data_IF_715316211191
#
_entry.id   IF_715316211191
#
_cell.length_a   1.000
_cell.length_b   1.000
_cell.length_c   1.000
_cell.angle_alpha   90.00
_cell.angle_beta   90.00
_cell.angle_gamma   90.00
#
_symmetry.space_group_name_H-M   'P 1'
#
loop_
_entity.id
_entity.type
_entity.pdbx_description
1 polymer ?
#
# COMPACT_ATOMS: atom_id res chain seq x y z
N UNK A 1 -47.04 62.52 -40.30
CA UNK A 1 -45.67 61.59 -40.34
C UNK A 1 -44.79 61.77 -39.39
N UNK A 2 -44.35 61.06 -38.27
CA UNK A 2 -42.74 60.26 -38.17
C UNK A 2 -43.33 58.59 -37.52
N UNK A 3 -41.90 58.13 -38.24
CA UNK A 3 -41.59 56.73 -37.96
C UNK A 3 -41.48 55.86 -37.04
N UNK A 4 -42.05 55.21 -36.73
CA UNK A 4 -41.78 54.29 -35.67
C UNK A 4 -40.72 53.07 -36.14
N UNK A 5 -39.69 53.50 -34.77
CA UNK A 5 -39.03 52.78 -34.58
C UNK A 5 -39.36 51.55 -33.31
N UNK A 6 -38.81 50.47 -34.37
CA UNK A 6 -39.08 48.94 -33.40
C UNK A 6 -37.51 48.94 -32.60
N UNK A 7 -37.74 48.48 -31.41
CA UNK A 7 -37.07 48.48 -30.53
C UNK A 7 -37.16 46.89 -30.27
N UNK A 8 -36.11 45.98 -30.61
CA UNK A 8 -35.51 44.63 -30.71
C UNK A 8 -34.79 44.35 -29.56
N UNK A 9 -35.35 43.79 -28.25
CA UNK A 9 -35.05 43.47 -27.54
C UNK A 9 -34.39 41.92 -27.39
N UNK A 10 -32.58 42.45 -27.12
CA UNK A 10 -31.73 40.86 -26.95
C UNK A 10 -31.43 40.53 -25.84
N UNK A 11 -32.43 39.21 -25.45
CA UNK A 11 -32.29 38.70 -24.28
C UNK A 11 -30.64 37.60 -24.31
N UNK A 12 -29.82 38.45 -23.25
CA UNK A 12 -28.81 38.08 -23.47
C UNK A 12 -28.83 36.87 -22.29
N UNK A 13 -28.76 35.43 -22.51
CA UNK A 13 -28.52 34.08 -21.94
C UNK A 13 -27.29 34.06 -21.27
N UNK A 14 -26.81 34.65 -19.99
CA UNK A 14 -26.21 34.44 -19.14
C UNK A 14 -25.74 32.84 -18.75
N UNK A 15 -25.05 31.76 -19.67
CA UNK A 15 -24.68 30.47 -18.77
C UNK A 15 -23.24 30.94 -17.23
N UNK A 16 -23.79 31.04 -16.51
CA UNK A 16 -23.05 30.73 -15.45
C UNK A 16 -22.10 28.74 -15.74
N UNK A 17 -20.88 29.07 -15.97
CA UNK A 17 -20.60 28.05 -16.25
C UNK A 17 -19.92 27.83 -14.03
N UNK A 18 -20.53 27.46 -13.49
CA UNK A 18 -20.07 26.69 -12.23
C UNK A 18 -18.90 26.31 -11.89
N UNK A 19 -17.49 26.02 -12.10
CA UNK A 19 -16.21 25.64 -12.64
C UNK A 19 -16.20 25.28 -10.96
N UNK A 20 -16.53 24.11 -10.86
CA UNK A 20 -15.88 23.19 -9.74
C UNK A 20 -14.61 23.04 -9.83
N UNK A 21 -13.72 23.79 -8.98
CA UNK A 21 -12.18 23.68 -8.68
C UNK A 21 -12.49 22.93 -7.97
N UNK A 22 -12.05 21.38 -8.53
CA UNK A 22 -11.09 20.21 -7.85
C UNK A 22 -10.13 20.91 -7.67
N UNK A 23 -9.98 21.31 -6.36
CA UNK A 23 -8.60 21.40 -5.84
C UNK A 23 -7.47 20.30 -5.88
N UNK A 24 -6.75 20.24 -6.79
CA UNK A 24 -5.75 19.39 -6.83
C UNK A 24 -5.13 19.57 -5.56
N UNK A 25 -4.83 18.81 -4.29
CA UNK A 25 -4.26 18.88 -3.57
C UNK A 25 -3.03 17.91 -4.15
N UNK A 26 -1.91 19.17 -4.43
CA UNK A 26 -0.39 19.11 -4.89
C UNK A 26 -0.53 17.75 -3.91
N UNK A 27 -0.35 16.86 -5.24
CA UNK A 27 0.70 15.57 -4.30
C UNK A 27 2.13 16.17 -4.01
N UNK A 28 2.66 15.80 -2.76
CA UNK A 28 4.21 16.22 -2.47
C UNK A 28 5.16 15.81 -3.68
N UNK A 29 6.10 16.37 -3.96
CA UNK A 29 6.62 16.09 -5.15
C UNK A 29 7.49 15.18 -4.52
N UNK A 30 7.26 14.01 -4.63
CA UNK A 30 8.11 12.90 -4.18
C UNK A 30 9.10 12.46 -5.01
N UNK A 31 10.55 11.91 -4.64
CA UNK A 31 11.73 11.13 -5.21
C UNK A 31 11.12 10.50 -6.63
N UNK A 32 12.35 10.70 -7.54
CA UNK A 32 11.72 10.04 -8.66
C UNK A 32 10.50 9.72 -9.49
N UNK A 33 9.96 10.83 -9.65
CA UNK A 33 8.93 10.79 -10.43
C UNK A 33 8.22 10.42 -11.71
N UNK A 34 9.71 10.02 -12.10
CA UNK A 34 9.49 9.29 -13.77
C UNK A 34 9.92 8.09 -13.37
N UNK A 35 9.57 7.00 -12.01
CA UNK A 35 9.59 5.54 -11.82
C UNK A 35 8.19 5.18 -11.47
N UNK A 36 7.05 4.58 -11.73
CA UNK A 36 6.38 3.65 -11.24
C UNK A 36 6.43 2.76 -10.39
N UNK A 37 6.81 3.04 -9.22
CA UNK A 37 6.82 1.92 -7.72
C UNK A 37 5.71 1.47 -7.58
N UNK A 38 5.50 0.17 -7.34
CA UNK A 38 4.30 -0.87 -7.47
C UNK A 38 4.35 -1.98 -6.14
N UNK A 39 3.33 -1.66 -5.61
CA UNK A 39 2.86 -2.79 -4.59
C UNK A 39 2.21 -4.03 -4.71
N UNK A 40 2.70 -5.20 -4.89
CA UNK A 40 1.90 -6.37 -5.01
C UNK A 40 0.62 -6.69 -4.48
N UNK A 41 -0.55 -6.81 -4.63
CA UNK A 41 -1.93 -7.08 -3.46
C UNK A 41 -1.99 -8.72 -4.07
N UNK A 42 -1.51 -9.32 -2.86
CA UNK A 42 -1.41 -10.81 -2.34
C UNK A 42 -3.02 -11.36 -1.86
N UNK A 43 -3.53 -12.18 -2.78
CA UNK A 43 -4.73 -12.86 -2.65
C UNK A 43 -5.27 -13.33 -1.19
N UNK A 44 -5.70 -13.11 -0.68
CA UNK A 44 -6.41 -13.39 1.04
C UNK A 44 -6.16 -14.82 1.11
N UNK A 45 -5.64 -15.83 0.09
CA UNK A 45 -5.65 -17.16 0.46
C UNK A 45 -4.26 -17.49 0.28
N UNK A 46 -3.66 -16.86 -0.30
CA UNK A 46 -1.79 -16.38 -0.26
C UNK A 46 -1.20 -15.71 0.22
N UNK A 47 -1.55 -15.09 2.00
CA UNK A 47 -0.57 -14.06 2.29
C UNK A 47 0.73 -14.58 2.68
N UNK A 48 1.58 -14.21 2.69
CA UNK A 48 2.91 -14.46 2.77
C UNK A 48 2.78 -14.96 3.92
N UNK A 49 3.48 -15.87 4.45
CA UNK A 49 4.05 -16.34 6.32
C UNK A 49 5.33 -15.57 6.68
N UNK A 50 5.37 -15.24 7.63
CA UNK A 50 6.47 -14.67 8.56
C UNK A 50 7.33 -15.85 8.85
N UNK A 51 8.30 -16.38 7.91
CA UNK A 51 8.81 -17.89 8.61
C UNK A 51 10.33 -18.00 8.45
N UNK A 52 10.62 -16.86 7.09
CA UNK A 52 12.03 -16.98 6.75
C UNK A 52 12.16 -17.83 5.22
N UNK A 53 11.20 -18.43 4.33
CA UNK A 53 10.81 -19.03 3.49
C UNK A 53 10.75 -18.38 2.46
N UNK A 54 11.35 -17.53 1.75
CA UNK A 54 10.58 -16.82 0.52
C UNK A 54 9.87 -17.36 -0.29
N UNK A 55 9.31 -18.87 -0.34
CA UNK A 55 8.76 -19.26 -1.38
C UNK A 55 7.33 -18.86 -1.55
N UNK A 56 6.83 -18.39 -0.79
CA UNK A 56 5.56 -17.73 -0.76
C UNK A 56 5.52 -16.49 -1.54
N UNK A 57 6.74 -16.24 -1.65
CA UNK A 57 6.59 -14.93 -2.74
C UNK A 57 6.61 -15.36 -4.02
N UNK A 58 6.61 -16.88 -4.47
CA UNK A 58 7.00 -16.55 -6.10
C UNK A 58 5.94 -16.38 -6.81
N UNK A 59 4.50 -16.14 -6.40
CA UNK A 59 4.03 -15.48 -7.01
C UNK A 59 3.77 -13.96 -7.45
N UNK A 60 5.02 -13.02 -7.07
CA UNK A 60 5.39 -12.38 -7.27
C UNK A 60 6.41 -11.72 -8.44
N UNK A 61 5.80 -10.76 -9.33
CA UNK A 61 5.97 -10.80 -10.43
C UNK A 61 7.34 -10.19 -10.85
N UNK A 62 8.86 -10.42 -12.19
CA UNK A 62 9.88 -9.58 -11.62
C UNK A 62 9.32 -7.66 -11.91
N UNK A 63 7.91 -7.00 -11.99
CA UNK A 63 8.23 -5.82 -12.18
C UNK A 63 7.52 -5.07 -10.67
N UNK A 64 8.07 -6.13 -9.69
CA UNK A 64 7.52 -5.37 -7.99
C UNK A 64 8.66 -5.94 -7.05
N UNK A 65 10.31 -6.86 -8.03
CA UNK A 65 11.03 -6.77 -7.13
C UNK A 65 12.02 -5.23 -7.92
N UNK A 66 12.88 -4.90 -6.59
CA UNK A 66 13.32 -4.07 -6.59
C UNK A 66 15.23 -4.34 -5.99
N UNK A 67 15.68 -4.33 -7.19
CA UNK A 67 16.95 -4.85 -7.01
C UNK A 67 18.30 -3.89 -7.09
N UNK A 68 19.54 -4.29 -6.68
CA UNK A 68 20.87 -3.17 -6.31
C UNK A 68 21.00 -1.93 -7.42
N UNK A 69 20.78 -2.59 -8.49
CA UNK A 69 20.74 -2.21 -9.82
C UNK A 69 19.59 -0.63 -9.53
N UNK A 70 18.78 -0.32 -9.26
CA UNK A 70 17.92 0.14 -9.03
C UNK A 70 18.18 1.52 -7.70
N UNK A 71 19.37 1.04 -6.72
CA UNK A 71 19.73 2.17 -6.07
C UNK A 71 20.89 2.46 -6.19
N UNK A 72 20.93 3.81 -5.16
CA UNK A 72 21.92 4.44 -5.58
C UNK A 72 23.19 4.66 -4.34
N UNK A 73 24.27 4.83 -4.17
CA UNK A 73 25.30 4.81 -2.99
C UNK A 73 25.42 6.42 -3.02
N UNK A 74 24.61 6.81 -1.63
CA UNK A 74 24.59 8.47 -1.78
C UNK A 74 25.76 8.90 -0.60
N UNK A 75 26.43 8.09 -0.26
CA UNK A 75 27.52 7.89 0.51
C UNK A 75 28.91 7.30 0.41
N UNK A 76 29.67 7.35 0.80
CA UNK A 76 31.01 6.55 0.83
C UNK A 76 31.17 5.86 -0.57
N UNK A 77 32.14 4.97 -0.11
CA UNK A 77 32.67 4.11 -0.82
C UNK A 77 31.61 3.29 -2.36
N UNK A 78 30.16 3.34 -2.24
CA UNK A 78 29.19 2.80 -3.46
C UNK A 78 28.83 4.35 -4.79
N UNK A 79 29.69 5.24 -4.46
CA UNK A 79 29.31 6.40 -5.68
C UNK A 79 29.44 6.05 -6.17
N UNK A 80 28.18 5.64 -7.32
CA UNK A 80 28.23 5.12 -8.77
C UNK A 80 27.61 3.37 -8.89
N UNK A 81 27.98 3.09 -9.75
CA UNK A 81 27.47 1.56 -9.63
C UNK A 81 27.90 1.10 -8.30
N UNK A 82 26.94 0.22 -7.92
CA UNK A 82 26.95 -0.82 -6.83
C UNK A 82 27.54 -2.14 -7.14
N UNK A 83 28.93 -2.81 -6.37
CA UNK A 83 29.56 -3.72 -6.54
C UNK A 83 28.92 -4.95 -6.09
N UNK A 84 27.76 -4.92 -6.75
CA UNK A 84 27.12 -6.66 -6.48
C UNK A 84 28.27 -7.94 -5.78
N UNK A 85 29.45 -7.83 -6.26
CA UNK A 85 30.27 -8.95 -5.16
C UNK A 85 30.67 -8.59 -3.29
N UNK A 86 30.18 -7.45 -3.52
CA UNK A 86 30.42 -6.77 -1.84
C UNK A 86 28.64 -6.93 -1.59
N UNK A 87 28.29 -6.08 -1.90
CA UNK A 87 26.42 -6.07 -1.69
C UNK A 87 25.75 -6.46 -2.74
N UNK A 88 24.58 -7.16 -2.61
CA UNK A 88 23.71 -7.68 -3.24
C UNK A 88 22.45 -7.88 -2.64
N UNK A 89 21.61 -6.79 -3.06
CA UNK A 89 19.95 -7.09 -2.50
C UNK A 89 18.91 -7.35 -3.97
N UNK A 90 17.88 -7.45 -3.00
CA UNK A 90 16.56 -7.78 -3.48
C UNK A 90 15.53 -7.70 -3.16
N UNK A 91 14.15 -6.34 -2.88
CA UNK A 91 13.44 -6.16 -2.08
C UNK A 91 11.97 -6.36 -2.55
N UNK A 92 11.13 -7.18 -2.45
CA UNK A 92 9.83 -7.54 -2.20
C UNK A 92 8.80 -6.53 -1.83
N UNK A 93 7.97 -5.64 -2.37
CA UNK A 93 6.97 -5.24 -1.30
C UNK A 93 5.47 -5.82 -1.61
N UNK A 94 4.57 -6.12 -0.50
CA UNK A 94 3.43 -6.36 -0.89
C UNK A 94 2.54 -6.43 0.34
N UNK A 95 0.57 -5.90 -0.42
CA UNK A 95 -0.02 -6.07 0.89
C UNK A 95 -1.16 -6.86 0.37
N UNK A 96 -2.00 -6.90 1.24
CA UNK A 96 -3.34 -7.51 1.48
C UNK A 96 -4.62 -6.86 1.36
N UNK A 97 -5.60 -6.44 0.22
CA UNK A 97 -6.36 -5.67 0.71
C UNK A 97 -7.88 -6.11 1.90
N UNK A 98 -7.46 -5.37 2.82
CA UNK A 98 -8.51 -5.27 4.32
C UNK A 98 -7.76 -5.48 5.54
N UNK A 99 -6.51 -5.82 4.97
CA UNK A 99 -5.34 -6.17 6.54
C UNK A 99 -4.58 -5.00 6.82
N UNK A 100 -4.44 -3.51 6.09
CA UNK A 100 -3.91 -2.31 6.86
C UNK A 100 -2.50 -2.90 6.76
N UNK A 101 -1.42 -3.89 6.19
CA UNK A 101 0.01 -4.26 6.09
C UNK A 101 0.03 -4.29 5.04
N UNK A 102 2.05 -3.37 4.87
CA UNK A 102 2.82 -3.90 4.02
C UNK A 102 3.84 -4.95 4.29
N UNK A 103 3.76 -5.91 3.48
CA UNK A 103 4.71 -7.19 3.65
C UNK A 103 5.94 -6.87 2.94
N UNK A 104 7.29 -7.57 2.91
CA UNK A 104 8.08 -7.13 2.88
C UNK A 104 9.17 -8.73 2.53
N UNK A 105 9.61 -8.55 1.94
CA UNK A 105 10.72 -9.33 1.41
C UNK A 105 12.40 -8.81 1.14
N UNK A 106 13.29 -9.00 1.80
CA UNK A 106 14.61 -9.12 1.47
C UNK A 106 15.51 -9.86 1.69
N UNK A 107 16.06 -9.73 0.31
CA UNK A 107 16.97 -10.97 0.33
C UNK A 107 18.55 -10.55 -0.28
N UNK A 108 18.97 -10.88 0.75
CA UNK A 108 20.99 -10.14 0.43
C UNK A 108 21.94 -10.93 0.34
N UNK A 109 22.93 -11.02 -0.43
CA UNK A 109 24.30 -11.50 -0.37
C UNK A 109 24.87 -10.11 0.19
N UNK A 110 26.24 -10.69 1.18
CA UNK A 110 27.16 -9.93 1.89
C UNK A 110 28.66 -10.44 1.77
N UNK A 111 29.38 -9.97 1.37
CA UNK A 111 31.03 -10.79 1.69
C UNK A 111 31.17 -10.53 2.91
N UNK A 112 30.81 -9.39 3.49
CA UNK A 112 31.47 -9.16 4.68
C UNK A 112 30.02 -8.70 5.84
N UNK A 113 28.89 -9.61 6.53
CA UNK A 113 28.06 -8.88 7.28
C UNK A 113 28.54 -9.00 9.03
N UNK A 114 28.49 -7.32 9.31
CA UNK A 114 28.58 -6.84 10.13
C UNK A 114 27.74 -6.52 11.40
N UNK A 115 27.71 -7.60 12.63
CA UNK A 115 26.28 -7.81 13.62
C UNK A 115 26.58 -7.84 14.67
N UNK A 116 26.08 -7.93 15.71
CA UNK A 116 26.59 -8.22 16.82
C UNK A 116 27.33 -6.98 17.84
N UNK A 117 27.61 -5.75 17.36
CA UNK A 117 28.44 -4.71 18.05
C UNK A 117 26.94 -3.82 18.44
N UNK A 118 26.68 -4.47 19.76
CA UNK A 118 25.32 -3.77 20.79
C UNK A 118 25.97 -3.39 21.77
N UNK A 119 26.54 -1.98 21.84
CA UNK A 119 26.73 -1.19 23.18
C UNK A 119 25.46 -0.93 23.44
N UNK A 120 24.91 -1.29 24.57
CA UNK A 120 23.45 -0.47 25.14
C UNK A 120 24.08 1.08 25.74
N UNK A 121 24.70 1.55 25.71
CA UNK A 121 25.14 2.94 25.37
C UNK A 121 25.06 3.30 23.65
N UNK A 122 25.20 2.38 22.91
CA UNK A 122 25.07 2.96 21.45
C UNK A 122 23.99 2.93 20.72
N UNK A 123 22.61 2.24 21.48
CA UNK A 123 21.57 1.99 21.43
C UNK A 123 20.65 3.24 21.76
N UNK A 124 20.91 3.76 23.23
CA UNK A 124 20.42 4.85 23.76
C UNK A 124 21.40 6.29 22.72
N UNK A 125 22.30 6.55 22.07
CA UNK A 125 23.37 7.28 21.62
C UNK A 125 23.36 7.15 19.98
N UNK A 126 22.39 6.58 19.34
CA UNK A 126 22.13 6.61 18.07
C UNK A 126 23.47 5.55 17.38
N UNK A 127 24.22 4.99 18.03
CA UNK A 127 24.93 4.02 17.07
C UNK A 127 24.82 3.05 16.92
N UNK A 128 23.65 2.80 17.20
CA UNK A 128 23.21 1.23 16.44
C UNK A 128 23.07 0.68 14.85
N UNK A 129 23.73 2.21 14.31
CA UNK A 129 23.63 2.31 12.35
C UNK A 129 25.69 1.48 12.10
N UNK A 130 26.27 0.88 13.24
CA UNK A 130 27.20 0.48 13.46
C UNK A 130 27.32 -0.97 12.88
N UNK A 131 26.10 -1.90 12.54
CA UNK A 131 25.53 -2.84 11.62
C UNK A 131 25.20 -2.93 10.28
N UNK A 132 24.97 -3.69 9.72
CA UNK A 132 24.18 -3.82 8.53
C UNK A 132 23.06 -3.96 8.76
N UNK A 133 22.06 -2.84 8.14
CA UNK A 133 20.66 -2.67 8.18
C UNK A 133 19.90 -2.36 7.28
N UNK A 134 18.39 -3.03 6.84
CA UNK A 134 17.36 -2.70 6.16
C UNK A 134 16.63 -1.80 6.37
N UNK A 135 16.88 -0.33 6.38
CA UNK A 135 16.15 0.91 6.49
C UNK A 135 14.55 0.98 5.50
N UNK A 136 13.28 0.68 6.74
CA UNK A 136 12.27 1.45 5.64
C UNK A 136 11.56 2.15 6.32
N UNK A 137 11.71 3.09 5.80
CA UNK A 137 10.83 4.08 5.55
C UNK A 137 9.07 4.20 4.98
N UNK A 138 8.29 4.94 5.67
CA UNK A 138 6.86 4.90 4.78
C UNK A 138 6.02 6.47 5.73
N UNK A 139 5.12 6.83 4.95
CA UNK A 139 4.20 7.54 4.98
C UNK A 139 3.07 7.15 3.90
N UNK A 140 1.92 6.65 4.39
CA UNK A 140 0.87 6.21 3.88
C UNK A 140 -0.49 7.19 3.10
N UNK A 141 -0.36 8.04 3.90
CA UNK A 141 -1.09 9.33 3.96
C UNK A 141 -1.01 10.45 3.00
N UNK A 142 0.73 10.61 2.91
CA UNK A 142 1.30 11.64 2.18
C UNK A 142 1.57 12.59 3.36
N UNK A 143 1.50 12.84 4.75
CA UNK A 143 1.12 13.68 5.33
C UNK A 143 2.59 14.79 5.65
N UNK A 144 3.85 13.77 5.29
CA UNK A 144 5.09 14.32 5.29
C UNK A 144 5.36 14.45 6.82
N UNK A 145 6.62 14.95 6.72
CA UNK A 145 7.23 15.04 8.41
C UNK A 145 8.35 14.37 8.63
N UNK A 146 9.40 14.31 9.72
CA UNK A 146 10.58 13.85 9.83
C UNK A 146 10.30 12.53 10.50
N UNK A 147 11.37 12.00 10.66
CA UNK A 147 11.26 10.62 10.89
C UNK A 147 12.24 10.24 12.41
N UNK A 148 13.36 11.58 12.09
CA UNK A 148 14.09 11.57 13.33
C UNK A 148 14.87 12.91 13.93
N UNK A 149 14.83 13.02 15.11
CA UNK A 149 14.71 14.50 15.91
C UNK A 149 15.89 15.40 14.86
N UNK A 150 15.86 16.57 14.51
CA UNK A 150 16.73 17.30 13.84
C UNK A 150 17.19 18.04 15.06
N UNK A 151 18.35 18.01 15.89
CA UNK A 151 18.49 18.50 17.21
C UNK A 151 19.20 20.35 16.40
N UNK A 152 19.04 20.68 16.16
CA UNK A 152 19.61 21.92 15.17
C UNK A 152 18.15 22.85 15.35
N UNK A 153 17.16 22.23 15.46
CA UNK A 153 16.00 23.25 14.62
C UNK A 153 15.14 23.25 16.02
N UNK A 154 15.31 22.43 17.40
CA UNK A 154 14.81 22.75 18.80
C UNK A 154 15.86 22.26 19.79
N UNK A 155 15.85 23.51 20.34
CA UNK A 155 16.29 23.68 21.53
C UNK A 155 15.25 22.91 23.02
N UNK A 156 14.04 22.15 22.64
CA UNK A 156 13.80 21.30 23.64
C UNK A 156 12.95 19.49 23.59
N UNK A 157 14.33 18.99 23.48
CA UNK A 157 14.42 17.43 23.50
C UNK A 157 12.95 16.62 23.88
N UNK A 158 11.89 17.13 24.73
CA UNK A 158 10.81 16.44 25.06
C UNK A 158 9.61 16.70 23.98
N UNK A 159 9.87 17.76 23.82
CA UNK A 159 8.48 18.15 22.53
C UNK A 159 8.82 17.46 21.16
N UNK A 160 10.69 17.38 20.73
CA UNK A 160 10.66 16.47 20.06
C UNK A 160 10.84 14.92 19.67
N UNK A 161 10.42 14.71 21.22
CA UNK A 161 10.77 13.21 21.46
C UNK A 161 9.03 12.61 20.98
N UNK A 162 8.07 13.34 21.14
CA UNK A 162 6.58 13.19 20.74
C UNK A 162 6.11 13.14 19.14
N UNK A 163 7.15 14.39 18.73
CA UNK A 163 6.84 14.57 16.82
C UNK A 163 7.55 14.19 16.12
N UNK A 164 8.32 13.43 16.94
CA UNK A 164 9.34 12.44 15.37
C UNK A 164 8.47 11.36 15.19
N UNK A 165 8.30 10.93 14.17
CA UNK A 165 7.69 9.70 13.39
C UNK A 165 6.59 9.65 13.61
N UNK A 166 5.64 10.38 13.90
CA UNK A 166 4.27 10.60 14.35
C UNK A 166 3.22 10.50 13.12
N UNK A 167 3.99 11.09 12.22
CA UNK A 167 2.67 10.72 10.84
C UNK A 167 3.77 10.09 9.50
N UNK A 168 5.09 10.00 9.96
CA UNK A 168 5.79 9.10 8.84
C UNK A 168 6.35 8.22 9.73
N UNK A 169 6.72 6.87 9.54
CA UNK A 169 7.72 6.02 10.54
C UNK A 169 8.89 5.53 9.78
N UNK A 170 9.96 5.68 10.94
CA UNK A 170 11.01 4.87 9.98
C UNK A 170 11.88 3.57 10.97
N UNK A 171 12.25 2.68 10.19
CA UNK A 171 11.91 1.06 10.82
C UNK A 171 13.68 0.85 10.60
N UNK A 172 14.18 1.06 11.49
CA UNK A 172 15.76 0.41 11.77
C UNK A 172 15.78 -1.10 11.79
N UNK A 173 16.36 -1.97 10.45
CA UNK A 173 16.03 -3.25 10.93
C UNK A 173 17.00 -4.22 10.99
N UNK A 174 18.12 -4.95 11.80
CA UNK A 174 19.10 -5.05 12.05
C UNK A 174 19.15 -6.24 11.26
N UNK A 175 20.12 -6.45 10.49
CA UNK A 175 20.24 -7.80 9.65
C UNK A 175 21.49 -8.37 10.10
N UNK A 176 21.93 -9.75 10.58
CA UNK A 176 20.68 -9.97 10.86
C UNK A 176 19.94 -9.41 12.33
N UNK A 177 19.24 -9.80 13.37
CA UNK A 177 18.69 -9.15 14.77
C UNK A 177 19.79 -9.53 15.55
N UNK A 178 20.09 -8.09 16.69
CA UNK A 178 20.86 -8.28 17.40
C UNK A 178 20.78 -8.69 18.85
N UNK A 179 20.52 -9.63 19.75
CA UNK A 179 20.08 -10.07 21.05
C UNK A 179 19.06 -10.11 21.07
N UNK A 180 18.42 -10.85 19.91
CA UNK A 180 16.88 -10.83 19.82
C UNK A 180 15.86 -9.33 19.04
N UNK A 181 16.88 -8.41 19.15
CA UNK A 181 16.25 -7.17 18.94
C UNK A 181 16.22 -6.97 17.19
N UNK A 182 15.36 -7.34 16.10
CA UNK A 182 14.69 -6.79 14.56
C UNK A 182 15.21 -5.77 14.59
N UNK A 183 14.71 -4.66 15.42
CA UNK A 183 14.14 -3.02 15.06
C UNK A 183 14.57 -2.18 16.02
N UNK A 184 15.08 -1.10 15.33
CA UNK A 184 14.91 -0.07 16.12
C UNK A 184 13.86 1.05 15.48
N UNK A 185 12.73 1.86 16.37
CA UNK A 185 12.43 3.20 15.24
C UNK A 185 13.01 4.09 15.60
N UNK A 186 13.15 4.35 14.56
CA UNK A 186 13.31 6.34 14.72
C UNK A 186 12.52 6.89 14.56
N UNK A 187 12.19 7.00 16.11
CA UNK A 187 10.68 8.06 16.99
C UNK A 187 10.77 7.87 17.60
N UNK A 188 9.91 8.21 18.39
CA UNK A 188 9.28 8.32 20.07
C UNK A 188 7.97 7.07 20.42
N UNK A 189 8.01 6.04 19.41
CA UNK A 189 7.11 5.11 18.90
C UNK A 189 7.14 3.77 19.17
N UNK A 190 8.28 3.04 20.26
CA UNK A 190 8.77 1.54 19.70
C UNK A 190 7.85 1.00 19.69
N UNK A 191 6.50 1.14 20.30
CA UNK A 191 5.83 -0.13 19.83
C UNK A 191 5.37 -0.50 18.59
N UNK A 192 5.88 0.46 17.61
CA UNK A 192 5.28 -0.08 16.06
C UNK A 192 6.06 -1.18 15.68
N UNK A 193 7.77 -1.23 16.25
CA UNK A 193 8.19 -2.33 15.77
C UNK A 193 7.77 -4.05 16.46
N UNK A 194 6.82 -3.64 17.53
CA UNK A 194 6.05 -5.10 18.46
C UNK A 194 4.79 -5.65 18.03
N UNK A 195 4.68 -7.07 17.72
CA UNK A 195 3.48 -7.18 17.74
C UNK A 195 2.34 -7.08 18.77
N UNK A 196 1.24 -6.57 18.03
CA UNK A 196 0.35 -7.06 16.57
C UNK A 196 0.13 -6.21 15.78
N UNK A 197 1.39 -5.18 15.65
CA UNK A 197 1.50 -4.19 14.45
C UNK A 197 2.79 -4.46 13.77
N UNK A 198 3.90 -5.27 14.30
CA UNK A 198 5.09 -5.84 13.29
C UNK A 198 5.09 -7.50 13.57
N UNK A 199 6.10 -7.88 12.48
CA UNK A 199 6.52 -9.15 13.39
C UNK A 199 7.70 -9.38 12.33
N UNK A 200 8.92 -9.93 12.78
CA UNK A 200 9.86 -10.59 11.21
C UNK A 200 10.46 -12.07 11.72
N UNK A 201 10.85 -12.42 10.92
CA UNK A 201 11.53 -13.73 10.65
C UNK A 201 12.58 -13.84 9.54
N UNK A 202 13.54 -14.55 9.84
CA UNK A 202 15.33 -14.19 9.37
C UNK A 202 15.54 -16.21 9.10
N UNK A 203 16.24 -15.80 8.02
CA UNK A 203 17.05 -17.78 7.46
C UNK A 203 18.76 -16.50 6.95
N UNK A 204 19.64 -17.41 7.84
CA UNK A 204 20.73 -17.09 7.35
C UNK A 204 21.57 -18.29 8.02
N UNK A 205 22.83 -17.96 7.72
CA UNK A 205 23.86 -19.18 8.21
C UNK A 205 25.08 -18.94 8.51
N UNK A 206 25.43 -17.43 8.43
CA UNK A 206 26.94 -16.77 7.98
C UNK A 206 26.75 -16.49 9.94
N UNK A 207 28.17 -16.39 10.44
CA UNK A 207 28.57 -15.75 11.69
C UNK A 207 29.09 -14.33 11.42
N UNK A 208 29.07 -12.92 12.34
CA UNK A 208 30.25 -12.15 12.01
C UNK A 208 31.12 -12.58 11.16
N UNK A 209 31.14 -11.15 10.45
CA UNK A 209 32.70 -11.06 9.76
C UNK A 209 32.73 -12.27 8.60
N UNK A 210 31.73 -12.83 8.62
CA UNK A 210 31.41 -13.69 7.06
C UNK A 210 31.01 -13.45 5.93
N UNK A 211 30.91 -13.77 4.93
CA UNK A 211 29.84 -13.44 3.81
C UNK A 211 29.20 -14.33 3.99
N UNK A 212 27.86 -14.31 3.17
CA UNK A 212 26.86 -14.76 2.84
C UNK A 212 25.13 -14.72 2.69
N UNK A 213 24.29 -15.09 2.30
CA UNK A 213 23.16 -14.92 2.05
C UNK A 213 22.02 -14.49 3.88
N UNK A 214 21.19 -13.88 3.45
CA UNK A 214 19.94 -13.38 4.43
C UNK A 214 18.74 -13.31 3.96
N UNK A 215 18.22 -14.18 4.44
CA UNK A 215 16.36 -13.54 3.86
C UNK A 215 15.80 -12.71 5.35
N UNK A 216 15.49 -11.90 4.93
CA UNK A 216 14.48 -11.40 6.02
C UNK A 216 12.79 -11.78 5.12
N UNK A 217 11.48 -11.87 6.14
CA UNK A 217 10.80 -11.46 5.75
C UNK A 217 9.92 -10.82 7.13
N UNK A 218 9.31 -9.57 6.55
CA UNK A 218 8.82 -8.80 7.75
C UNK A 218 7.00 -8.70 7.23
N UNK A 219 6.36 -7.84 8.23
CA UNK A 219 5.69 -6.99 7.53
C UNK A 219 5.20 -5.89 9.27
N UNK A 220 4.49 -4.80 8.62
CA UNK A 220 4.57 -3.84 9.50
C UNK A 220 2.71 -2.98 9.18
N UNK A 221 2.21 -2.37 9.92
CA UNK A 221 1.27 -1.51 9.73
C UNK A 221 1.57 -0.10 9.94
N UNK A 222 1.47 0.22 8.94
CA UNK A 222 1.38 2.10 8.59
C UNK A 222 0.38 2.55 9.94
N UNK A 223 0.81 4.13 9.96
CA UNK A 223 0.10 4.68 10.65
C UNK A 223 -0.05 5.94 10.07
N UNK A 224 -0.89 6.85 9.71
CA UNK A 224 -0.87 8.06 9.24
C UNK A 224 -0.94 9.06 11.03
N UNK A 225 -1.23 8.55 12.12
CA UNK A 225 -0.79 8.94 12.81
C UNK A 225 0.22 7.84 14.21
N UNK A 226 1.01 7.74 14.79
CA UNK A 226 1.41 6.85 15.59
C UNK A 226 2.02 7.92 16.82
N UNK A 227 1.30 7.52 17.87
CA UNK A 227 0.98 8.16 19.45
C UNK A 227 2.22 8.17 20.13
N UNK A 228 3.03 8.97 20.70
CA UNK A 228 3.88 8.53 21.73
C UNK A 228 3.04 7.48 22.70
N UNK A 229 2.00 8.13 23.06
CA UNK A 229 1.26 7.77 24.21
C UNK A 229 0.42 6.31 23.62
N UNK A 230 1.07 5.51 22.95
CA UNK A 230 0.97 4.29 22.45
C UNK A 230 -0.36 4.25 21.04
N UNK A 231 -0.55 2.62 21.26
CA UNK A 231 -2.10 2.80 19.94
C UNK A 231 -3.21 3.24 20.00
N UNK A 232 -3.77 2.87 21.43
CA UNK A 232 -4.75 3.76 21.85
C UNK A 232 -5.25 5.51 21.45
N UNK A 233 -3.81 5.87 20.74
CA UNK A 233 -3.99 7.19 20.59
C UNK A 233 -3.93 7.43 19.27
N UNK A 234 -3.57 5.99 18.77
CA UNK A 234 -3.11 6.27 17.31
C UNK A 234 -4.13 6.32 16.16
N UNK A 235 -3.49 6.16 14.94
CA UNK A 235 -4.43 6.34 13.98
C UNK A 235 -4.07 5.23 12.49
N UNK A 236 -4.33 3.76 12.70
CA UNK A 236 -4.31 3.41 11.42
C UNK A 236 -4.28 3.61 10.05
N UNK A 237 -3.52 3.67 8.97
CA UNK A 237 -3.46 3.79 7.85
C UNK A 237 -4.65 2.93 7.08
N UNK A 238 -5.38 3.35 6.36
CA UNK A 238 -6.14 2.20 5.49
C UNK A 238 -5.93 2.55 3.94
N UNK A 239 -5.11 1.54 3.94
CA UNK A 239 -4.55 1.06 2.45
C UNK A 239 -5.67 0.48 1.43
N UNK A 240 -5.80 1.33 0.64
CA UNK A 240 -6.92 1.41 -0.54
C UNK A 240 -5.84 1.26 -1.90
N UNK A 241 -6.88 0.12 -2.55
CA UNK A 241 -6.70 -0.32 -4.09
C UNK A 241 -6.43 1.24 -4.55
N UNK A 242 -5.61 0.79 -6.11
CA UNK A 242 -4.66 2.20 -6.57
C UNK A 242 -4.42 3.61 -5.74
N UNK A 243 -4.34 3.85 -4.59
CA UNK A 243 -3.72 4.83 -3.83
C UNK A 243 -2.07 4.62 -4.32
N UNK A 244 -1.58 6.00 -3.78
CA UNK A 244 -0.30 5.90 -3.61
C UNK A 244 -0.03 6.31 -2.49
N UNK A 245 1.40 5.79 -1.59
CA UNK A 245 1.71 5.66 -0.74
C UNK A 245 2.67 6.24 -0.90
N UNK A 246 3.73 6.83 0.10
CA UNK A 246 5.60 7.24 0.51
C UNK A 246 5.95 6.07 0.95
N UNK A 247 6.93 5.42 0.78
CA UNK A 247 7.96 4.37 0.45
C UNK A 247 9.18 4.51 0.28
N UNK A 248 10.40 4.01 0.95
CA UNK A 248 11.47 4.31 0.54
C UNK A 248 12.36 2.90 1.81
N UNK A 249 13.44 2.76 1.06
CA UNK A 249 14.26 2.05 1.89
C UNK A 249 15.85 2.06 1.47
N UNK A 250 16.66 2.39 2.50
CA UNK A 250 17.97 2.26 2.79
C UNK A 250 18.68 1.33 2.77
N UNK A 251 20.06 0.14 2.40
CA UNK A 251 20.72 -0.06 2.89
C UNK A 251 21.80 0.23 3.40
N UNK A 252 21.97 -0.23 4.97
CA UNK A 252 23.62 0.77 5.36
C UNK A 252 24.04 -0.79 5.67
N UNK A 253 25.19 -0.52 4.46
CA UNK A 253 26.76 -1.68 4.86
C UNK A 253 27.72 -0.95 5.52
N UNK A 254 28.23 -2.08 6.21
CA UNK A 254 29.21 -1.58 7.36
C UNK A 254 30.25 -3.07 6.73
N UNK A 255 32.05 -2.54 6.96
CA UNK A 255 32.55 -3.26 6.60
C UNK A 255 33.45 -3.00 7.40
N UNK A 256 34.35 -4.03 8.54
CA UNK A 256 35.44 -4.34 9.04
C UNK A 256 35.43 -3.11 10.20
N UNK A 257 34.41 -2.99 11.10
CA UNK A 257 34.01 -2.17 12.20
C UNK A 257 33.85 -0.87 11.90
N UNK A 258 34.26 -0.51 10.60
CA UNK A 258 34.70 0.99 10.19
C UNK A 258 33.77 2.07 10.57
N UNK A 259 33.66 3.17 11.37
CA UNK A 259 33.07 3.81 12.24
C UNK A 259 32.19 4.73 11.29
N UNK A 260 32.41 4.91 10.14
CA UNK A 260 31.80 5.74 8.64
C UNK A 260 31.05 5.31 7.71
N UNK A 261 30.74 3.95 7.77
CA UNK A 261 29.88 2.68 7.32
C UNK A 261 30.50 3.06 5.75
N UNK A 262 30.81 2.04 4.75
CA UNK A 262 30.79 2.10 3.24
C UNK A 262 29.85 2.32 2.34
N UNK A 263 28.67 2.64 3.07
CA UNK A 263 27.44 2.72 1.96
C UNK A 263 25.98 2.84 3.03
N UNK A 264 25.30 4.45 2.08
CA UNK A 264 24.25 4.27 2.55
C UNK A 264 23.76 4.14 0.91
N UNK A 265 22.85 2.77 1.02
CA UNK A 265 22.63 2.89 -0.87
C UNK A 265 20.98 3.04 -0.53
N UNK A 266 20.45 3.77 -0.88
CA UNK A 266 18.92 4.05 -0.87
C UNK A 266 18.26 4.58 -2.29
N UNK A 267 17.00 3.59 -2.41
CA UNK A 267 15.87 3.24 -3.55
C UNK A 267 15.73 4.97 -4.07
N UNK A 268 15.40 5.83 -2.88
CA UNK A 268 14.93 7.20 -3.28
C UNK A 268 15.70 8.47 -3.99
N UNK A 269 17.15 7.47 -3.97
CA UNK A 269 18.22 8.37 -4.72
C UNK A 269 18.74 9.68 -3.97
N UNK A 270 18.39 9.88 -2.65
CA UNK A 270 18.48 11.01 -1.31
C UNK A 270 18.33 10.40 -0.26
N UNK A 271 19.65 10.57 0.48
CA UNK A 271 20.29 10.37 1.75
C UNK A 271 18.93 11.10 2.75
N UNK A 272 18.35 12.10 2.62
CA UNK A 272 17.18 12.69 3.33
C UNK A 272 16.12 11.59 3.21
N UNK A 273 15.56 10.23 2.77
CA UNK A 273 14.51 9.43 2.63
C UNK A 273 14.63 8.69 3.70
N UNK A 274 15.77 8.61 4.71
CA UNK A 274 15.92 7.70 6.21
C UNK A 274 15.87 8.92 7.05
N UNK A 275 15.40 10.36 6.52
CA UNK A 275 14.98 11.59 7.83
C UNK A 275 13.83 12.50 7.23
N UNK A 276 13.53 12.09 6.54
CA UNK A 276 12.26 12.94 5.92
C UNK A 276 11.32 12.42 5.13
N UNK A 277 9.97 12.33 5.14
CA UNK A 277 8.79 11.72 4.32
C UNK A 277 9.37 12.37 2.80
N UNK A 278 9.40 13.61 2.93
CA UNK A 278 9.03 14.02 1.50
C UNK A 278 10.48 14.25 0.39
N UNK A 279 11.06 13.30 1.27
CA UNK A 279 12.09 12.36 0.24
C UNK A 279 11.54 11.05 -0.33
N UNK A 280 10.87 10.55 0.19
CA UNK A 280 10.47 9.22 -0.53
C UNK A 280 10.07 8.80 -1.99
N UNK A 281 9.58 7.64 -2.39
CA UNK A 281 9.50 7.81 -3.63
C UNK A 281 7.84 7.30 -3.98
N UNK A 282 6.90 7.49 -4.64
CA UNK A 282 5.66 6.83 -5.12
C UNK A 282 4.83 5.65 -5.25
N UNK A 283 4.97 4.87 -4.06
CA UNK A 283 4.40 3.69 -4.79
C UNK A 283 3.13 3.05 -4.76
N UNK A 284 2.04 2.87 -5.70
CA UNK A 284 1.14 2.51 -6.02
C UNK A 284 0.77 1.12 -5.43
N UNK A 285 -0.78 0.99 -4.46
CA UNK A 285 -1.11 -0.44 -4.41
C UNK A 285 -1.50 -0.84 -5.03
N UNK A 286 -1.09 -1.72 -6.11
CA UNK A 286 -1.57 -2.08 -7.19
C UNK A 286 -2.95 -3.05 -6.99
N UNK A 287 -3.88 -3.46 -8.14
CA UNK A 287 -5.16 -4.26 -8.11
C UNK A 287 -4.78 -6.00 -7.93
N UNK A 288 -5.79 -6.38 -7.24
CA UNK A 288 -5.03 -8.07 -7.74
C UNK A 288 -5.15 -8.29 -8.98
N UNK A 289 -4.00 -9.11 -9.48
CA UNK A 289 -3.73 -9.20 -10.42
C UNK A 289 -4.99 -10.33 -11.13
N UNK A 290 -4.95 -10.58 -12.50
CA UNK A 290 -6.26 -10.95 -13.01
C UNK A 290 -6.51 -12.70 -12.85
N UNK A 291 -5.17 -13.08 -12.97
CA UNK A 291 -5.02 -14.64 -12.46
C UNK A 291 -5.38 -15.29 -11.45
N UNK A 292 -5.75 -14.00 -10.48
CA UNK A 292 -5.69 -14.24 -9.36
C UNK A 292 -7.08 -13.96 -8.92
N UNK A 293 -7.57 -13.35 -9.76
CA UNK A 293 -9.47 -12.73 -9.62
C UNK A 293 -10.32 -14.63 -9.89
N UNK A 294 -11.44 -14.73 -8.90
CA UNK A 294 -11.94 -15.84 -9.02
C UNK A 294 -13.11 -15.61 -10.66
N UNK A 295 -13.01 -16.70 -11.40
CA UNK A 295 -13.64 -17.02 -11.97
C UNK A 295 -15.15 -16.51 -11.75
N UNK A 296 -15.10 -16.21 -13.38
CA UNK A 296 -16.86 -15.28 -13.63
C UNK A 296 -17.75 -16.03 -13.55
N UNK A 297 -18.79 -16.01 -12.29
CA UNK A 297 -19.77 -16.81 -12.39
C UNK A 297 -21.15 -15.72 -11.79
N UNK A 298 -21.96 -15.72 -12.64
CA UNK A 298 -23.15 -14.93 -11.72
C UNK A 298 -23.76 -15.38 -10.44
N UNK A 299 -24.47 -14.85 -9.65
CA UNK A 299 -25.00 -14.95 -8.61
C UNK A 299 -25.90 -13.64 -8.07
N UNK A 300 -27.31 -13.81 -7.23
CA UNK A 300 -27.99 -12.91 -7.38
C UNK A 300 -28.85 -13.47 -6.37
N UNK A 301 -29.44 -12.40 -5.16
CA UNK A 301 -30.67 -12.45 -4.30
C UNK A 301 -31.93 -11.12 -4.82
N UNK A 302 -32.96 -11.17 -4.30
CA UNK A 302 -33.93 -10.59 -4.29
C UNK A 302 -34.31 -10.14 -2.52
N UNK A 303 -35.20 -9.06 -2.91
CA UNK A 303 -36.03 -8.42 -1.81
C UNK A 303 -37.41 -8.27 -2.45
N UNK A 304 -38.70 -8.25 -1.87
CA UNK A 304 -39.98 -7.84 -1.97
C UNK A 304 -39.72 -6.79 -0.97
N UNK A 305 -39.57 -5.59 -1.58
CA UNK A 305 -39.73 -3.92 -0.31
C UNK A 305 -41.26 -3.77 -0.68
N UNK A 306 -41.71 -4.05 -1.76
CA UNK A 306 -43.70 -3.30 -1.23
C UNK A 306 -44.22 -4.18 -1.94
N UNK A 307 -45.06 -5.71 -1.54
CA UNK A 307 -45.51 -6.37 -1.64
C UNK A 307 -47.31 -5.48 -2.97
N UNK A 308 -47.66 -5.02 -2.15
CA UNK A 308 -48.97 -4.04 -2.51
C UNK A 308 -48.45 -3.19 -3.97
N UNK A 309 -47.33 -3.13 -3.54
CA UNK A 309 -47.01 -2.77 -5.80
C UNK A 309 -46.18 -3.05 -5.92
N UNK A 310 -45.75 -4.22 -5.85
CA UNK A 310 -45.30 -5.60 -6.52
C UNK A 310 -44.06 -5.05 -6.68
N UNK A 311 -43.37 -4.40 -5.81
CA UNK A 311 -41.60 -3.64 -5.99
C UNK A 311 -40.78 -4.76 -5.51
N UNK A 312 -39.79 -5.24 -6.49
CA UNK A 312 -38.85 -6.08 -5.96
C UNK A 312 -37.25 -5.63 -6.31
N UNK A 313 -36.44 -5.47 -5.15
CA UNK A 313 -35.03 -5.35 -5.62
C UNK A 313 -34.45 -6.00 -5.43
N UNK A 314 -33.85 -5.95 -6.40
CA UNK A 314 -32.41 -7.41 -7.18
C UNK A 314 -31.09 -7.03 -6.70
N UNK A 315 -30.20 -8.09 -5.84
CA UNK A 315 -29.02 -7.58 -5.53
C UNK A 315 -28.10 -8.40 -6.37
N UNK A 316 -27.03 -8.15 -6.86
CA UNK A 316 -26.30 -8.66 -7.83
C UNK A 316 -25.28 -9.60 -6.51
N UNK A 317 -25.09 -10.51 -6.60
CA UNK A 317 -23.88 -11.52 -5.79
C UNK A 317 -22.91 -12.31 -6.81
N UNK A 318 -22.86 -11.88 -7.98
CA UNK A 318 -21.68 -12.36 -8.67
C UNK A 318 -20.68 -12.08 -8.00
N UNK A 319 -19.59 -12.96 -8.70
CA UNK A 319 -17.94 -12.94 -8.79
C UNK A 319 -17.57 -13.29 -9.88
N UNK A 320 -16.21 -12.26 -9.75
CA UNK A 320 -15.40 -11.97 -10.67
C UNK A 320 -15.22 -10.69 -11.25
N UNK A 321 -14.60 -10.40 -11.88
CA UNK A 321 -13.76 -8.68 -12.74
C UNK A 321 -15.24 -8.26 -13.75
N UNK A 322 -16.55 -8.23 -12.78
CA UNK A 322 -17.78 -7.90 -13.94
C UNK A 322 -17.79 -6.76 -13.84
N UNK A 323 -17.97 -5.95 -15.75
CA UNK A 323 -17.77 -5.07 -16.25
C UNK A 323 -19.25 -3.99 -16.68
N UNK A 324 -20.35 -5.52 -16.98
CA UNK A 324 -22.18 -5.15 -17.23
C UNK A 324 -23.04 -6.51 -16.85
N UNK A 325 -23.99 -5.85 -16.58
CA UNK A 325 -24.94 -6.71 -16.06
C UNK A 325 -26.58 -6.70 -16.67
N UNK A 326 -27.02 -7.99 -17.11
CA UNK A 326 -28.14 -7.68 -18.10
C UNK A 326 -28.89 -8.55 -17.14
N UNK A 327 -30.18 -8.02 -16.52
CA UNK A 327 -31.26 -8.65 -15.92
C UNK A 327 -32.57 -8.80 -16.98
N UNK A 328 -32.87 -10.51 -16.80
CA UNK A 328 -34.16 -10.28 -17.33
C UNK A 328 -35.38 -10.82 -16.01
N UNK A 329 -36.45 -10.14 -15.77
CA UNK A 329 -37.06 -10.28 -14.93
C UNK A 329 -38.19 -11.15 -14.84
N UNK A 330 -38.18 -11.71 -16.53
CA UNK A 330 -39.49 -12.60 -16.70
C UNK A 330 -40.68 -12.17 -16.89
N UNK A 331 -40.84 -10.95 -16.74
CA UNK A 331 -42.15 -10.45 -17.37
C UNK A 331 -42.00 -9.57 -18.94
N UNK A 332 -41.00 -9.94 -19.49
CA UNK A 332 -40.24 -9.17 -20.21
C UNK A 332 -39.83 -7.58 -20.12
N UNK A 333 -39.17 -7.51 -19.61
CA UNK A 333 -38.31 -6.02 -19.22
C UNK A 333 -37.10 -6.75 -18.61
N UNK A 334 -36.34 -5.79 -18.86
CA UNK A 334 -35.09 -6.06 -18.22
C UNK A 334 -34.14 -5.13 -17.49
N UNK A 335 -33.23 -4.90 -17.03
CA UNK A 335 -32.33 -4.39 -16.79
C UNK A 335 -30.78 -4.40 -16.60
N UNK A 336 -29.62 -2.96 -16.93
CA UNK A 336 -28.63 -2.90 -17.12
C UNK A 336 -28.14 -2.48 -15.44
N UNK A 337 -28.74 -1.87 -14.91
CA UNK A 337 -28.64 -1.56 -13.55
C UNK A 337 -27.60 -2.57 -12.74
N UNK A 338 -26.22 -2.48 -11.68
CA UNK A 338 -26.03 -3.54 -10.73
C UNK A 338 -26.92 -3.83 -9.77
N UNK A 339 -28.01 -3.32 -9.52
CA UNK A 339 -29.09 -3.48 -8.48
C UNK A 339 -30.18 -3.01 -8.84
N UNK A 340 -31.46 -3.67 -9.29
CA UNK A 340 -32.11 -3.09 -10.21
C UNK A 340 -33.44 -2.64 -9.30
N UNK A 341 -34.07 -1.83 -9.15
CA UNK A 341 -35.77 -1.78 -8.43
C UNK A 341 -36.89 -2.13 -9.58
N UNK A 342 -37.53 -3.74 -9.51
CA UNK A 342 -38.28 -3.83 -10.49
C UNK A 342 -40.00 -3.65 -9.95
N UNK A 343 -40.57 -3.31 -11.09
CA UNK A 343 -41.88 -3.18 -10.40
C UNK A 343 -42.89 -4.40 -11.56
N UNK A 344 -43.08 -5.31 -10.89
CA UNK A 344 -43.90 -6.13 -11.90
C UNK A 344 -45.62 -5.63 -12.04
N UNK A 345 -46.09 -5.74 -12.96
CA UNK A 345 -47.14 -5.62 -13.39
C UNK A 345 -48.27 -6.51 -13.52
N UNK A 346 -48.25 -7.62 -12.90
CA UNK A 346 -49.46 -8.69 -13.07
C UNK A 346 -48.98 -9.76 -11.73
N UNK A 347 -50.30 -9.30 -11.20
CA UNK A 347 -50.21 -10.68 -9.47
C UNK A 347 -50.05 -11.67 -10.07
N UNK A 348 -50.14 -12.66 -9.04
CA UNK A 348 -50.35 -13.90 -9.18
C UNK A 348 -49.62 -14.99 -9.98
N UNK A 349 -48.25 -14.17 -10.85
CA UNK A 349 -47.51 -14.90 -11.63
C UNK A 349 -46.41 -15.42 -10.66
N UNK A 350 -45.51 -16.47 -11.35
CA UNK A 350 -44.15 -16.88 -10.83
C UNK A 350 -43.46 -16.49 -11.82
N UNK A 351 -42.68 -15.55 -11.67
CA UNK A 351 -41.44 -15.37 -12.91
C UNK A 351 -40.09 -16.55 -12.08
N UNK A 352 -39.77 -16.47 -13.72
CA UNK A 352 -37.99 -17.01 -14.02
C UNK A 352 -37.36 -15.77 -14.29
N UNK A 353 -36.23 -15.64 -13.19
CA UNK A 353 -35.48 -14.12 -13.37
C UNK A 353 -33.86 -14.83 -13.74
N UNK A 354 -33.22 -14.22 -14.64
CA UNK A 354 -32.01 -14.66 -14.65
C UNK A 354 -31.10 -12.95 -15.02
N UNK A 355 -29.90 -13.46 -14.14
CA UNK A 355 -28.55 -12.75 -14.87
C UNK A 355 -27.78 -12.80 -15.72
N UNK A 356 -27.73 -12.28 -16.46
CA UNK A 356 -26.52 -11.77 -17.31
C UNK A 356 -25.31 -11.12 -16.48
N UNK A 357 -23.88 -11.74 -16.42
CA UNK A 357 -23.28 -11.31 -16.31
C UNK A 357 -21.82 -11.18 -17.12
N UNK A 358 -20.77 -10.26 -17.71
CA UNK A 358 -20.13 -10.54 -18.63
C UNK A 358 -18.69 -9.57 -17.81
N UNK A 359 -17.38 -9.94 -18.21
CA UNK A 359 -15.98 -9.11 -18.14
C UNK A 359 -15.37 -8.71 -19.04
N UNK A 360 -16.26 -8.88 -20.33
CA UNK A 360 -15.78 -8.30 -21.52
C UNK A 360 -15.18 -9.64 -22.02
N UNK A 361 -14.72 -10.49 -21.56
CA UNK A 361 -13.94 -11.61 -22.10
C UNK A 361 -15.44 -12.58 -22.23
N UNK A 362 -15.31 -13.15 -21.45
CA UNK A 362 -16.29 -14.54 -21.32
C UNK A 362 -18.03 -13.66 -20.54
N UNK A 363 -18.71 -14.32 -20.18
CA UNK A 363 -20.25 -14.16 -19.79
C UNK A 363 -20.60 -15.69 -19.00
N UNK A 364 -21.37 -15.04 -17.95
CA UNK A 364 -22.06 -16.06 -16.98
C UNK A 364 -23.06 -15.80 -16.65
N UNK A 365 -24.20 -16.84 -16.70
CA UNK A 365 -25.70 -16.44 -16.07
C UNK A 365 -26.01 -17.45 -14.82
N UNK A 366 -26.92 -16.55 -13.75
CA UNK A 366 -27.28 -17.38 -13.36
C UNK A 366 -29.53 -17.30 -12.82
N UNK A 367 -29.72 -18.21 -13.14
CA UNK A 367 -31.11 -18.70 -13.20
C UNK A 367 -31.69 -18.86 -12.20
N UNK A 368 -32.99 -18.67 -11.70
CA UNK A 368 -33.79 -18.85 -10.12
C UNK A 368 -35.27 -18.96 -11.19
N UNK A 369 -35.77 -20.66 -11.26
CA UNK A 369 -37.17 -20.81 -11.77
C UNK A 369 -38.26 -20.38 -10.71
N UNK A 370 -38.73 -19.60 -10.84
CA UNK A 370 -39.94 -19.45 -9.90
C UNK A 370 -40.09 -19.19 -8.29
N UNK A 371 -38.81 -18.65 -8.01
CA UNK A 371 -38.61 -18.20 -6.99
C UNK A 371 -39.07 -16.58 -6.19
N UNK A 372 -39.56 -16.04 -7.62
CA UNK A 372 -39.90 -14.73 -7.70
C UNK A 372 -41.24 -14.99 -7.88
N UNK A 373 -42.31 -14.84 -6.59
CA UNK A 373 -43.43 -15.00 -6.82
C UNK A 373 -44.33 -13.58 -6.02
N UNK A 374 -45.41 -13.07 -7.12
CA UNK A 374 -45.88 -11.79 -6.62
C UNK A 374 -47.12 -12.42 -6.49
N UNK A 375 -47.71 -12.09 -5.36
CA UNK A 375 -48.95 -12.31 -4.85
C UNK A 375 -50.22 -11.07 -4.96
#
# INVERSE_FOLDING_TARGET
MPEGKVLRKFLTVYILFAGILISLSEIPALERPEVEFKIFQFPKNMIPRVDGDSSDWDIVGDEYIYRTDQLDGSRGGHEGVIDTTDIDVSVKVGWVKGLNRLYFLYEAYDDYWDFGIFDEDAAIRGRGYQNDIFEICVDADLSGGPFIHNPQIDDNDEMHSRFAGVHAQNYHIFTPPINNQWCLVWGCQPWIAEFPWANSEYSYNFKPSESGRLTLECWITPFDYASYDGPDHSVISKLVEGTIIGISWAILDFDHGKKDGEGNINLAHNRNSVKDASALCAFRLMPLAEQFLPNLKAGWSFEIVDADRKLVYFKDESVGNITEWLWHFGDGETSTERNPLHRYKKPGHRFTVWLDVTDGNDSSRHSKHWDVIIR
#
